data_IF_465252848412
#
_entry.id   IF_465252848412
#
_cell.length_a   1.000
_cell.length_b   1.000
_cell.length_c   1.000
_cell.angle_alpha   90.00
_cell.angle_beta   90.00
_cell.angle_gamma   90.00
#
_symmetry.space_group_name_H-M   'P 1'
#
loop_
_entity.id
_entity.type
_entity.pdbx_description
1 polymer ?
#
# COMPACT_ATOMS: atom_id res chain seq x y z
N UNK A 1 -6.35 -22.43 4.14
CA UNK A 1 -6.86 -21.20 3.35
C UNK A 1 -5.05 -20.57 2.96
N UNK A 2 -4.92 -20.11 1.89
CA UNK A 2 -3.66 -19.29 2.09
C UNK A 2 -3.35 -17.72 2.45
N UNK A 3 -2.02 -18.10 2.91
CA UNK A 3 -2.03 -16.55 3.54
C UNK A 3 -2.28 -15.31 2.58
N UNK A 4 -2.12 -15.72 1.11
CA UNK A 4 -2.41 -14.36 0.07
C UNK A 4 -3.82 -14.15 -0.06
N UNK A 5 -4.85 -15.00 0.59
CA UNK A 5 -6.51 -14.50 1.46
C UNK A 5 -6.20 -13.42 2.36
N UNK A 6 -5.75 -13.35 3.67
CA UNK A 6 -5.94 -12.37 4.13
C UNK A 6 -5.81 -10.73 3.62
N UNK A 7 -6.68 -10.92 4.17
CA UNK A 7 -6.90 -9.10 4.17
C UNK A 7 -6.82 -8.55 5.23
N UNK A 8 -5.65 -7.18 5.78
CA UNK A 8 -5.94 -6.68 7.14
C UNK A 8 -6.33 -5.11 6.66
N UNK A 9 -6.84 -4.49 7.65
CA UNK A 9 -7.21 -3.23 7.28
C UNK A 9 -6.68 -2.48 8.47
N UNK A 10 -5.70 -1.47 8.26
CA UNK A 10 -5.50 -0.25 9.23
C UNK A 10 -6.17 0.60 8.79
N UNK A 11 -6.31 1.76 9.65
CA UNK A 11 -6.92 3.37 9.74
C UNK A 11 -6.83 3.98 11.76
N UNK A 12 -6.78 5.22 11.56
CA UNK A 12 -6.19 6.06 12.68
C UNK A 12 -7.86 6.33 13.39
N UNK A 13 -8.41 5.84 12.95
CA UNK A 13 -10.19 6.13 13.20
C UNK A 13 -10.93 5.36 13.46
N UNK A 14 -11.13 5.03 14.44
CA UNK A 14 -12.28 4.12 15.25
C UNK A 14 -13.04 4.04 14.58
N UNK A 15 -13.75 5.00 13.82
CA UNK A 15 -15.23 5.04 13.02
C UNK A 15 -14.79 4.24 12.09
N UNK A 16 -13.84 3.80 11.50
CA UNK A 16 -13.12 2.98 10.18
C UNK A 16 -12.61 2.09 10.33
N UNK A 17 -12.36 1.67 11.62
CA UNK A 17 -11.96 -0.03 12.54
C UNK A 17 -12.92 -0.69 12.42
N UNK A 18 -14.22 -0.74 12.32
CA UNK A 18 -15.52 -1.63 12.84
C UNK A 18 -15.20 -2.78 11.62
N UNK A 19 -15.29 -3.77 12.39
CA UNK A 19 -14.93 -5.20 11.20
C UNK A 19 -16.40 -5.23 10.86
N UNK A 20 -17.67 -4.45 10.97
CA UNK A 20 -19.05 -4.81 10.07
C UNK A 20 -18.83 -3.85 8.96
N UNK A 21 -17.83 -2.55 8.89
CA UNK A 21 -18.01 -2.22 7.20
C UNK A 21 -16.51 -3.16 6.41
N UNK A 22 -15.57 -3.94 6.94
CA UNK A 22 -14.61 -4.97 5.99
C UNK A 22 -14.95 -6.19 6.31
N UNK A 23 -16.48 -7.30 5.83
CA UNK A 23 -16.46 -8.68 6.36
C UNK A 23 -15.14 -9.05 5.79
N UNK A 24 -14.92 -9.18 4.64
CA UNK A 24 -13.45 -9.61 3.89
C UNK A 24 -12.57 -9.87 4.51
N UNK A 25 -12.50 -8.65 5.31
CA UNK A 25 -10.71 -8.60 6.42
C UNK A 25 -10.88 -9.90 7.63
N UNK A 26 -9.84 -9.90 7.46
CA UNK A 26 -9.53 -10.93 8.83
C UNK A 26 -9.44 -9.91 10.32
N UNK A 27 -9.09 -8.77 10.08
CA UNK A 27 -8.63 -7.93 11.22
C UNK A 27 -8.49 -6.71 10.62
N UNK A 28 -9.17 -5.74 11.76
CA UNK A 28 -9.14 -3.98 11.41
C UNK A 28 -8.40 -3.77 12.77
N UNK A 29 -7.56 -2.91 12.62
CA UNK A 29 -6.75 -2.10 13.59
C UNK A 29 -6.41 -1.06 13.58
N UNK A 30 -6.84 -0.31 14.79
CA UNK A 30 -6.42 1.22 15.12
C UNK A 30 -5.36 1.32 15.30
N UNK A 31 -4.85 2.13 14.54
CA UNK A 31 -3.28 2.20 14.53
C UNK A 31 -2.74 3.74 14.81
N UNK A 32 -1.91 3.64 15.12
CA UNK A 32 -0.67 5.23 15.01
C UNK A 32 0.11 5.19 13.50
N UNK A 33 -0.24 5.86 12.28
CA UNK A 33 0.66 5.66 11.21
C UNK A 33 1.88 6.09 11.53
N UNK A 34 3.03 6.48 12.86
CA UNK A 34 3.88 6.97 12.96
C UNK A 34 4.61 5.74 12.58
N UNK A 35 4.00 4.61 13.76
CA UNK A 35 4.65 3.70 14.22
C UNK A 35 4.04 2.23 13.74
N UNK A 36 3.73 1.50 12.20
CA UNK A 36 3.38 0.44 11.46
C UNK A 36 4.05 -0.46 12.26
N UNK A 37 5.27 -0.82 12.45
CA UNK A 37 5.66 -1.59 12.96
C UNK A 37 5.18 -2.07 14.37
N UNK A 38 4.90 -1.44 15.12
CA UNK A 38 3.81 -2.07 16.69
C UNK A 38 2.50 -2.27 16.51
N UNK A 39 2.46 -2.49 15.06
CA UNK A 39 0.64 -2.88 14.73
C UNK A 39 1.32 -4.46 13.76
N UNK A 40 1.87 -4.12 12.98
CA UNK A 40 1.96 -5.08 11.73
C UNK A 40 3.45 -6.07 11.36
N UNK A 41 3.64 -7.02 11.19
CA UNK A 41 5.10 -7.54 11.02
C UNK A 41 5.20 -7.84 8.77
N UNK A 42 5.51 -7.04 8.65
CA UNK A 42 5.63 -6.69 7.08
C UNK A 42 6.44 -8.02 6.37
N UNK A 43 6.25 -8.74 5.60
CA UNK A 43 6.89 -9.85 5.10
C UNK A 43 7.26 -9.34 3.43
N UNK A 44 8.03 -10.45 3.00
CA UNK A 44 8.40 -10.35 1.51
C UNK A 44 7.16 -10.78 0.47
N UNK A 45 6.01 -11.44 1.62
CA UNK A 45 4.96 -11.87 0.90
C UNK A 45 3.79 -11.22 0.83
N UNK A 46 3.66 -9.85 1.33
CA UNK A 46 3.42 -8.71 1.80
C UNK A 46 2.54 -7.90 0.52
N UNK A 47 1.51 -7.72 0.10
CA UNK A 47 1.17 -6.38 -0.61
C UNK A 47 0.58 -5.35 -0.02
N UNK A 48 0.95 -3.79 -0.22
CA UNK A 48 0.82 -2.95 0.69
C UNK A 48 0.11 -1.25 -0.18
N UNK A 49 -1.25 -1.75 -0.03
CA UNK A 49 -2.19 -0.27 -0.19
C UNK A 49 -2.32 0.39 0.48
N UNK A 50 -1.96 1.49 -0.15
CA UNK A 50 -1.38 2.76 0.50
C UNK A 50 -3.06 3.99 0.04
N UNK A 51 -3.68 3.84 0.96
CA UNK A 51 -4.85 4.43 0.83
C UNK A 51 -5.37 5.81 1.67
N UNK A 52 -4.40 6.08 2.73
CA UNK A 52 -4.90 7.17 3.64
C UNK A 52 -5.20 8.68 2.92
N UNK A 53 -6.07 9.47 3.83
CA UNK A 53 -6.11 10.43 3.45
C UNK A 53 -5.42 11.99 3.59
N UNK A 54 -5.17 12.90 2.57
CA UNK A 54 -4.24 14.28 2.88
C UNK A 54 -2.64 13.92 2.98
N UNK A 55 -2.22 14.72 2.81
CA UNK A 55 -0.70 14.62 2.58
C UNK A 55 0.00 14.44 3.90
N UNK A 56 -0.32 14.70 5.05
CA UNK A 56 -0.05 14.36 6.77
C UNK A 56 0.91 12.73 7.07
N UNK A 57 0.39 12.36 6.70
CA UNK A 57 0.61 10.92 6.63
C UNK A 57 0.82 10.21 5.57
N UNK A 58 0.56 10.14 3.87
CA UNK A 58 0.84 9.83 2.84
C UNK A 58 2.36 9.30 2.84
N UNK A 59 3.22 10.40 3.01
CA UNK A 59 5.04 10.73 3.16
C UNK A 59 5.41 9.36 4.16
N UNK A 60 5.12 9.58 5.49
CA UNK A 60 5.05 9.19 6.83
C UNK A 60 5.07 7.46 6.45
N UNK A 61 3.89 7.30 6.04
CA UNK A 61 3.72 5.59 5.56
C UNK A 61 4.67 5.19 4.77
N UNK A 62 4.53 5.39 3.18
CA UNK A 62 5.38 5.32 2.03
C UNK A 62 6.93 5.11 2.94
N UNK A 63 7.64 6.24 3.56
CA UNK A 63 8.69 6.23 4.23
C UNK A 63 8.91 4.40 5.07
N UNK A 64 7.91 4.30 5.69
CA UNK A 64 8.25 3.20 6.56
C UNK A 64 7.94 1.76 5.94
N UNK A 65 6.90 1.72 5.31
CA UNK A 65 6.93 0.66 3.94
C UNK A 65 7.83 0.40 3.11
N UNK A 66 8.66 1.17 2.82
CA UNK A 66 10.48 1.20 1.62
C UNK A 66 11.20 0.41 3.04
N UNK A 67 10.64 0.45 4.25
CA UNK A 67 11.59 0.20 4.82
C UNK A 67 11.37 -1.39 5.48
N UNK A 68 10.21 -2.22 4.83
CA UNK A 68 10.10 -3.45 4.60
C UNK A 68 10.59 -4.17 3.32
N UNK A 69 10.50 -5.58 3.43
CA UNK A 69 10.64 -6.10 2.18
C UNK A 69 9.01 -6.69 1.68
N UNK A 70 8.24 -5.82 1.66
CA UNK A 70 6.87 -5.96 1.17
C UNK A 70 7.33 -5.75 -0.41
N UNK A 71 6.28 -6.90 -1.19
CA UNK A 71 7.01 -7.35 -2.57
C UNK A 71 5.65 -6.32 -3.79
N UNK A 72 4.95 -5.61 -2.66
CA UNK A 72 4.23 -4.08 -3.67
C UNK A 72 3.89 -3.25 -2.34
N UNK A 73 4.33 -2.25 -3.10
CA UNK A 73 3.72 -0.83 -2.08
C UNK A 73 2.96 -0.43 -3.38
N UNK A 74 1.33 -0.15 -3.11
CA UNK A 74 0.67 0.58 -4.53
C UNK A 74 -0.17 1.86 -3.54
N UNK A 75 0.29 3.01 -4.39
CA UNK A 75 -0.67 4.32 -3.25
C UNK A 75 -1.60 4.73 -4.27
N UNK A 76 -2.73 5.12 -3.91
CA UNK A 76 -3.82 5.98 -4.25
C UNK A 76 -3.29 7.30 -4.34
N UNK A 77 -3.49 7.86 -5.69
CA UNK A 77 -3.18 9.47 -5.60
C UNK A 77 -3.32 9.90 -7.25
N UNK A 78 -2.83 11.14 -7.20
CA UNK A 78 -2.57 11.70 -8.61
C UNK A 78 -0.61 11.39 -8.99
N UNK A 79 -0.77 11.65 -10.35
CA UNK A 79 0.86 11.82 -10.26
C UNK A 79 1.58 13.09 -10.14
N UNK A 80 0.77 14.60 -9.35
CA UNK A 80 1.21 15.57 -8.89
C UNK A 80 1.29 15.57 -7.62
N UNK A 81 0.67 14.60 -7.01
CA UNK A 81 1.08 14.28 -5.36
C UNK A 81 1.79 13.31 -5.52
N UNK A 82 1.74 12.47 -6.22
CA UNK A 82 3.34 11.43 -6.27
C UNK A 82 4.71 12.41 -6.27
N UNK A 83 4.50 12.81 -6.99
CA UNK A 83 5.56 14.35 -7.26
C UNK A 83 6.36 14.94 -5.79
N UNK A 84 4.75 15.17 -5.31
CA UNK A 84 5.21 15.97 -4.25
C UNK A 84 6.10 15.24 -2.75
N UNK A 85 5.19 13.90 -2.98
CA UNK A 85 5.47 12.64 -1.66
C UNK A 85 7.06 12.25 -2.02
N UNK A 86 7.39 11.99 -2.92
CA UNK A 86 8.31 11.39 -3.65
C UNK A 86 9.31 12.52 -2.96
N UNK A 87 9.50 14.05 -3.61
CA UNK A 87 10.65 14.85 -3.26
C UNK A 87 10.75 15.15 -1.68
N UNK A 88 9.34 14.49 -1.15
CA UNK A 88 9.51 14.86 0.64
C UNK A 88 10.78 13.30 1.14
N UNK A 89 10.14 12.12 0.36
CA UNK A 89 10.65 11.11 0.90
C UNK A 89 12.55 11.35 0.59
N UNK A 90 12.72 11.87 -0.77
CA UNK A 90 13.93 12.36 -0.88
C UNK A 90 14.64 13.53 0.36
N UNK A 91 13.92 14.29 0.28
CA UNK A 91 14.40 15.55 1.15
C UNK A 91 14.43 15.06 2.60
N UNK A 92 13.26 14.70 3.07
CA UNK A 92 12.91 14.83 4.22
C UNK A 92 13.28 13.38 5.27
N UNK A 93 13.63 12.05 4.85
CA UNK A 93 13.50 10.93 4.95
C UNK A 93 14.93 10.54 4.23
N UNK A 94 15.84 10.88 3.52
CA UNK A 94 17.02 10.17 2.96
C UNK A 94 16.28 9.15 2.00
N UNK A 95 15.27 9.35 1.65
CA UNK A 95 15.41 7.95 0.73
C UNK A 95 15.83 8.35 -0.97
N UNK A 96 16.86 7.06 -1.22
CA UNK A 96 17.52 6.79 -2.35
C UNK A 96 16.15 7.05 -3.18
N UNK A 97 16.51 7.27 -4.48
CA UNK A 97 15.73 7.53 -5.40
C UNK A 97 15.66 6.05 -6.31
N UNK A 98 16.58 5.22 -6.12
CA UNK A 98 16.11 3.74 -6.62
C UNK A 98 15.16 3.22 -6.03
N UNK A 99 14.74 3.35 -4.62
CA UNK A 99 14.04 2.79 -3.46
C UNK A 99 12.85 2.84 -3.76
N UNK A 100 12.49 4.63 -4.42
CA UNK A 100 11.20 4.98 -5.00
C UNK A 100 10.62 3.86 -6.01
N UNK A 101 11.23 3.31 -6.58
CA UNK A 101 10.72 2.69 -7.59
C UNK A 101 10.29 1.28 -7.37
N UNK A 102 10.04 1.02 -5.70
CA UNK A 102 9.39 0.06 -4.88
C UNK A 102 8.22 0.26 -4.95
N UNK A 103 7.73 2.00 -5.09
CA UNK A 103 6.34 2.37 -4.89
C UNK A 103 5.56 2.51 -6.42
N UNK A 104 4.47 1.75 -6.79
CA UNK A 104 3.64 1.88 -7.89
C UNK A 104 3.01 3.16 -7.53
N UNK A 105 2.70 4.08 -8.01
CA UNK A 105 1.78 5.37 -7.75
C UNK A 105 1.66 5.92 -9.55
N UNK A 106 0.40 6.25 -9.45
CA UNK A 106 -1.13 5.86 -9.17
C UNK A 106 -1.31 4.63 -8.89
N UNK A 107 -1.74 3.37 -8.50
CA UNK A 107 -1.48 2.42 -7.80
C UNK A 107 -2.85 1.83 -9.03
N UNK A 108 -2.34 0.52 -9.44
CA UNK A 108 -3.42 -0.12 -9.82
C UNK A 108 -3.17 -0.41 -11.67
N UNK A 109 -3.38 -0.93 -12.61
CA UNK A 109 -3.33 -1.19 -14.01
C UNK A 109 -4.14 0.51 -14.57
N UNK A 110 -3.23 0.90 -15.60
CA UNK A 110 -3.56 1.85 -16.28
C UNK A 110 -5.08 1.55 -17.36
N UNK A 111 -6.18 0.87 -16.59
CA UNK A 111 -7.93 1.05 -17.59
C UNK A 111 -8.58 1.38 -17.63
N UNK A 112 -8.12 2.84 -17.31
CA UNK A 112 -9.03 3.99 -17.27
C UNK A 112 -10.24 3.50 -16.37
N UNK A 113 -10.01 3.49 -14.72
CA UNK A 113 -10.99 2.55 -14.30
C UNK A 113 -11.39 3.95 -13.51
N UNK A 114 -13.03 3.79 -13.77
CA UNK A 114 -13.77 5.35 -13.21
C UNK A 114 -14.14 5.06 -11.55
N UNK A 115 -15.22 3.89 -11.38
CA UNK A 115 -16.21 3.42 -10.35
C UNK A 115 -14.85 2.88 -8.95
N UNK A 116 -15.09 3.33 -7.78
CA UNK A 116 -14.29 2.00 -6.99
C UNK A 116 -14.59 0.83 -7.21
N UNK A 117 -15.30 0.40 -7.72
CA UNK A 117 -15.40 -1.35 -7.87
C UNK A 117 -13.92 -1.27 -9.39
N UNK A 118 -14.12 -0.86 -10.35
CA UNK A 118 -12.79 -0.78 -11.50
C UNK A 118 -11.67 -0.34 -10.68
N UNK A 119 -11.46 0.40 -9.62
CA UNK A 119 -10.45 0.63 -9.54
C UNK A 119 -10.25 -0.36 -8.46
N UNK A 120 -10.57 -1.48 -7.73
CA UNK A 120 -10.52 -2.60 -6.79
C UNK A 120 -9.99 -3.18 -8.31
N UNK A 121 -10.90 -3.91 -9.47
CA UNK A 121 -10.28 -4.69 -10.37
C UNK A 121 -8.92 -4.47 -11.00
N UNK A 122 -8.66 -3.41 -11.01
CA UNK A 122 -7.31 -2.60 -11.39
C UNK A 122 -6.65 -2.55 -10.86
N UNK A 123 -6.53 -2.89 -9.34
CA UNK A 123 -5.21 -2.84 -7.92
C UNK A 123 -5.49 -4.45 -8.26
N UNK A 124 -6.44 -5.18 -8.06
CA UNK A 124 -6.13 -6.84 -7.95
C UNK A 124 -5.53 -7.19 -9.06
N UNK A 125 -5.74 -6.51 -10.72
CA UNK A 125 -4.91 -7.46 -11.81
C UNK A 125 -3.49 -6.83 -11.71
N UNK A 126 -3.01 -5.58 -10.94
CA UNK A 126 -1.72 -5.23 -10.57
C UNK A 126 -0.96 -6.15 -9.69
N UNK A 127 -2.47 -6.53 -9.01
CA UNK A 127 -1.17 -8.02 -7.95
C UNK A 127 -1.17 -8.97 -8.51
N UNK A 128 -1.90 -9.69 -9.19
CA UNK A 128 -1.41 -10.41 -10.23
C UNK A 128 -0.74 -10.75 -10.95
N UNK A 129 -0.32 -9.82 -11.38
CA UNK A 129 1.08 -9.47 -12.56
C UNK A 129 2.06 -9.62 -12.10
N UNK A 130 2.01 -9.02 -10.57
CA UNK A 130 3.19 -8.75 -9.47
C UNK A 130 3.47 -10.33 -9.48
N UNK A 131 2.46 -10.85 -8.60
CA UNK A 131 2.78 -12.28 -7.84
C UNK A 131 3.38 -13.43 -9.08
N UNK A 132 2.62 -13.04 -10.37
CA UNK A 132 3.24 -14.02 -12.03
C UNK A 132 4.88 -13.74 -11.76
N UNK A 133 5.24 -12.61 -11.85
CA UNK A 133 6.40 -11.74 -12.11
C UNK A 133 7.37 -12.57 -11.15
N UNK A 134 7.07 -12.28 -9.82
CA UNK A 134 7.82 -12.71 -8.69
C UNK A 134 7.79 -14.78 -8.71
N UNK A 135 7.17 -15.11 -9.02
CA UNK A 135 7.00 -16.41 -9.24
C UNK A 135 8.47 -17.09 -10.59
N UNK A 136 8.07 -16.06 -11.29
CA UNK A 136 9.03 -16.36 -12.67
C UNK A 136 10.43 -15.69 -12.18
N UNK A 137 10.41 -15.18 -11.81
CA UNK A 137 11.95 -14.35 -11.10
C UNK A 137 12.64 -15.64 -10.05
N UNK A 138 11.47 -16.29 -9.17
CA UNK A 138 12.43 -17.23 -8.07
C UNK A 138 12.58 -18.51 -8.76
N UNK A 139 12.24 -18.86 -10.04
CA UNK A 139 12.66 -20.02 -10.67
C UNK A 139 14.43 -19.90 -10.72
#
# INVERSE_FOLDING_TARGET
RRSSDLCVVLDDRPEFTNPALFPGAVETILCDFNHLDQYVSITAADYCCVMTRGHSYDTIVQAQLLATPACYIGVIGSRAKKAAVFRRLIEEYNINEQDLNHIISPIGLEIKAETPAEIAISITGQMIQVRADRKATSK
#
